data_IF_675681729042
#
_entry.id   IF_675681729042
#
_cell.length_a   1.000
_cell.length_b   1.000
_cell.length_c   1.000
_cell.angle_alpha   90.00
_cell.angle_beta   90.00
_cell.angle_gamma   90.00
#
_symmetry.space_group_name_H-M   'P 1'
#
loop_
_entity.id
_entity.type
_entity.pdbx_description
1 polymer ?
#
# COMPACT_ATOMS: atom_id res chain seq x y z
N UNK A 1 -7.70 -21.83 13.00
CA UNK A 1 -7.88 -21.10 11.90
C UNK A 1 -7.16 -21.18 10.76
N UNK A 2 -8.05 -21.64 9.51
CA UNK A 2 -6.95 -22.26 8.16
C UNK A 2 -6.24 -20.94 8.03
N UNK A 3 -4.92 -20.98 7.38
CA UNK A 3 -3.88 -20.21 7.02
C UNK A 3 -4.90 -19.10 5.68
N UNK A 4 -5.38 -19.71 4.90
CA UNK A 4 -5.99 -19.98 3.73
C UNK A 4 -7.54 -18.40 4.49
N UNK A 5 -7.76 -18.71 5.86
CA UNK A 5 -9.28 -17.96 6.25
C UNK A 5 -8.27 -16.48 6.96
N UNK A 6 -7.30 -16.66 7.41
CA UNK A 6 -6.40 -15.48 7.65
C UNK A 6 -5.90 -14.87 6.80
N UNK A 7 -5.57 -15.18 5.57
CA UNK A 7 -4.66 -14.51 4.72
C UNK A 7 -6.16 -13.97 4.21
N UNK A 8 -7.26 -14.40 3.72
CA UNK A 8 -8.69 -13.50 3.37
C UNK A 8 -8.91 -12.56 3.84
N UNK A 9 -8.97 -12.56 5.63
CA UNK A 9 -8.76 -11.63 6.27
C UNK A 9 -8.23 -10.30 6.40
N UNK A 10 -6.77 -10.51 6.14
CA UNK A 10 -5.78 -9.91 5.89
C UNK A 10 -5.76 -8.45 4.51
N UNK A 11 -6.40 -9.21 3.49
CA UNK A 11 -6.72 -8.97 2.15
C UNK A 11 -8.07 -7.80 1.88
N UNK A 12 -9.01 -8.41 2.75
CA UNK A 12 -10.18 -7.19 3.24
C UNK A 12 -9.92 -6.53 3.57
N UNK A 13 -9.01 -6.40 4.73
CA UNK A 13 -8.70 -4.94 5.66
C UNK A 13 -7.72 -4.45 5.29
N UNK A 14 -6.99 -4.86 4.38
CA UNK A 14 -5.91 -3.86 3.26
C UNK A 14 -6.76 -3.28 2.30
N UNK A 15 -7.31 -4.11 1.50
CA UNK A 15 -8.31 -3.72 0.19
C UNK A 15 -9.38 -2.72 1.03
N UNK A 16 -10.08 -2.37 1.90
CA UNK A 16 -10.92 -1.69 2.78
C UNK A 16 -9.98 -0.42 3.51
N UNK A 17 -8.80 -0.62 3.67
CA UNK A 17 -8.19 0.25 4.16
C UNK A 17 -7.80 1.11 2.67
N UNK A 18 -7.33 0.73 1.96
CA UNK A 18 -7.20 1.32 0.43
C UNK A 18 -8.40 2.07 -0.28
N UNK A 19 -9.58 1.35 -0.30
CA UNK A 19 -10.52 1.73 -0.87
C UNK A 19 -11.54 2.61 -0.15
N UNK A 20 -11.36 3.17 1.25
CA UNK A 20 -11.57 4.25 1.91
C UNK A 20 -10.28 5.38 1.69
N UNK A 21 -9.22 4.98 1.81
CA UNK A 21 -7.87 6.21 1.84
C UNK A 21 -7.89 6.66 0.03
N UNK A 22 -7.92 5.82 -0.56
CA UNK A 22 -7.44 6.73 -2.25
C UNK A 22 -8.90 7.56 -2.60
N UNK A 23 -10.24 7.57 -2.04
CA UNK A 23 -10.83 8.15 -2.65
C UNK A 23 -10.68 9.87 -1.65
N UNK A 24 -9.90 9.54 -0.38
CA UNK A 24 -9.96 11.03 0.43
C UNK A 24 -8.78 11.51 0.13
N UNK A 25 -7.91 10.82 -0.46
CA UNK A 25 -6.46 11.05 -0.64
C UNK A 25 -6.72 12.15 -2.23
N UNK A 26 -7.27 11.88 -3.31
CA UNK A 26 -7.59 11.84 -4.41
C UNK A 26 -8.30 14.04 -3.88
N UNK A 27 -9.33 13.68 -3.29
CA UNK A 27 -10.08 14.84 -3.48
C UNK A 27 -9.36 16.02 -2.26
N UNK A 28 -8.56 15.67 -1.14
CA UNK A 28 -8.27 16.88 -0.25
C UNK A 28 -7.13 16.91 -0.35
N UNK A 29 -5.68 15.99 -0.53
CA UNK A 29 -4.33 16.23 -0.74
C UNK A 29 -3.86 16.63 -2.29
N UNK A 30 -2.67 17.46 -2.19
CA UNK A 30 -2.00 17.59 -3.33
C UNK A 30 -1.32 16.45 -4.21
N UNK A 31 -1.06 16.12 -5.21
CA UNK A 31 -0.31 15.24 -6.15
C UNK A 31 0.76 14.79 -5.15
N UNK A 32 1.58 15.51 -4.81
CA UNK A 32 2.97 15.42 -4.38
C UNK A 32 2.51 15.22 -3.02
N UNK A 33 1.99 15.26 -1.90
CA UNK A 33 1.39 14.55 -0.74
C UNK A 33 0.91 13.38 -0.83
N UNK A 34 0.46 12.68 -2.67
CA UNK A 34 -0.12 11.61 -2.41
C UNK A 34 1.11 10.67 -3.17
N UNK A 35 2.36 11.52 -3.80
CA UNK A 35 2.63 10.61 -4.36
C UNK A 35 4.45 10.49 -3.09
N UNK A 36 4.14 11.27 -1.88
CA UNK A 36 5.08 11.07 -0.96
C UNK A 36 4.35 9.74 0.24
N UNK A 37 2.97 9.79 0.24
CA UNK A 37 2.41 8.68 0.74
C UNK A 37 2.93 7.24 0.10
N UNK A 38 2.40 7.49 -1.14
CA UNK A 38 3.05 5.81 -2.10
C UNK A 38 4.58 5.77 -2.01
N UNK A 39 5.41 6.56 -2.23
CA UNK A 39 6.85 6.27 -1.56
C UNK A 39 7.05 5.89 0.17
N UNK A 40 6.33 6.29 0.82
CA UNK A 40 6.50 5.84 2.55
C UNK A 40 6.33 4.80 2.43
N UNK A 41 5.00 4.12 1.81
CA UNK A 41 4.12 2.88 1.53
C UNK A 41 5.88 1.80 0.91
N UNK A 42 5.63 1.87 0.01
CA UNK A 42 6.96 1.32 -1.15
C UNK A 42 8.41 1.24 0.08
N UNK A 43 8.82 2.33 1.05
CA UNK A 43 10.38 2.06 1.38
C UNK A 43 9.82 0.88 2.41
N UNK A 44 8.56 0.99 3.74
CA UNK A 44 8.67 0.28 4.49
C UNK A 44 8.08 -1.12 3.98
N UNK A 45 7.59 -1.31 2.64
CA UNK A 45 7.31 -2.59 1.95
C UNK A 45 8.46 -3.07 1.97
N UNK A 46 9.44 -2.44 0.99
CA UNK A 46 10.52 -2.63 0.93
C UNK A 46 11.94 -3.19 1.74
N UNK A 47 11.59 -2.53 2.96
CA UNK A 47 12.06 -3.02 4.14
C UNK A 47 12.35 -4.50 4.61
N UNK A 48 10.76 -4.25 4.38
CA UNK A 48 10.38 -5.48 4.58
C UNK A 48 10.59 -6.89 4.49
N UNK A 49 10.37 -6.59 2.46
CA UNK A 49 10.83 -7.50 1.78
C UNK A 49 12.27 -8.03 1.71
N UNK A 50 13.29 -7.55 2.09
CA UNK A 50 14.52 -7.62 2.13
C UNK A 50 15.19 -8.10 3.23
N UNK A 51 14.11 -7.72 4.57
CA UNK A 51 14.78 -8.33 5.64
C UNK A 51 14.22 -9.84 6.29
N UNK A 52 15.50 -10.86 5.73
CA UNK A 52 15.22 -12.19 6.29
C UNK A 52 14.52 -12.71 7.30
N UNK A 53 14.57 -11.48 8.62
CA UNK A 53 13.34 -11.53 9.56
C UNK A 53 12.53 -11.48 9.57
N UNK A 54 11.93 -10.62 8.56
CA UNK A 54 10.40 -9.75 7.94
C UNK A 54 9.65 -10.94 7.44
N UNK A 55 9.63 -11.84 7.84
CA UNK A 55 8.79 -12.64 6.61
C UNK A 55 7.09 -13.04 6.45
N UNK A 56 6.37 -12.27 5.85
CA UNK A 56 5.44 -12.13 5.69
C UNK A 56 5.47 -13.24 4.43
N UNK A 57 5.96 -14.18 3.52
CA UNK A 57 5.88 -15.14 2.66
C UNK A 57 5.71 -14.63 1.81
N UNK A 58 5.91 -13.82 0.97
CA UNK A 58 5.74 -12.84 -0.34
C UNK A 58 4.56 -11.73 -0.19
N UNK A 59 3.65 -11.74 0.87
CA UNK A 59 2.97 -10.48 0.83
C UNK A 59 3.57 -8.76 1.14
N UNK A 60 4.58 -8.72 1.08
CA UNK A 60 5.60 -7.49 1.39
C UNK A 60 5.81 -7.05 -0.25
N UNK A 61 6.17 -7.49 -1.12
CA UNK A 61 5.95 -7.12 -2.40
C UNK A 61 4.49 -6.41 -2.83
N UNK A 62 3.45 -7.11 -2.06
CA UNK A 62 2.04 -6.43 -2.37
C UNK A 62 2.10 -5.38 -1.83
N UNK A 63 2.79 -5.08 -1.12
CA UNK A 63 2.64 -3.93 0.09
C UNK A 63 3.04 -2.88 -0.90
N UNK A 64 4.64 -3.19 -1.74
CA UNK A 64 5.51 -2.18 -2.75
C UNK A 64 4.93 -2.04 -3.88
N UNK A 65 3.85 -3.12 -4.38
CA UNK A 65 3.09 -2.49 -5.40
C UNK A 65 1.77 -1.77 -5.29
N UNK A 66 1.20 -1.48 -4.18
CA UNK A 66 0.30 -0.56 -3.18
C UNK A 66 1.05 0.39 -3.40
N UNK A 67 2.04 0.96 -2.86
CA UNK A 67 2.85 1.93 -2.80
C UNK A 67 2.99 2.78 -4.08
N UNK A 68 3.23 1.96 -5.15
CA UNK A 68 3.63 2.35 -6.32
C UNK A 68 2.09 2.98 -7.23
N UNK A 69 1.03 2.14 -6.82
CA UNK A 69 -0.38 2.50 -7.53
C UNK A 69 -0.77 3.85 -6.64
N UNK A 70 -0.56 3.84 -5.26
CA UNK A 70 -0.57 5.47 -4.70
C UNK A 70 0.68 6.18 -5.15
N UNK A 71 1.47 6.37 -5.29
CA UNK A 71 2.62 7.31 -6.12
C UNK A 71 1.89 7.99 -7.78
N UNK A 72 1.63 6.39 -8.39
CA UNK A 72 1.12 6.87 -9.73
C UNK A 72 -0.23 7.77 -10.12
N UNK A 73 -1.36 7.56 -8.91
CA UNK A 73 -2.23 8.18 -8.65
C UNK A 73 -1.81 9.34 -8.41
N UNK A 74 -1.03 9.91 -7.53
CA UNK A 74 -0.63 10.82 -7.17
C UNK A 74 0.21 11.99 -8.72
N UNK A 75 1.06 11.18 -9.33
CA UNK A 75 1.42 11.98 -10.63
C UNK A 75 0.41 12.23 -11.64
N UNK A 76 -0.39 11.54 -11.22
CA UNK A 76 -1.58 12.08 -12.20
C UNK A 76 -2.73 13.20 -12.12
N UNK A 77 -2.44 13.68 -10.68
CA UNK A 77 -2.38 14.73 -10.55
C UNK A 77 -2.48 15.80 -10.83
N UNK A 78 -3.51 16.57 -11.49
CA UNK A 78 -2.79 17.81 -11.98
C UNK A 78 -3.04 18.92 -10.76
N UNK A 79 -1.97 19.41 -9.79
CA UNK A 79 -2.42 20.58 -9.02
C UNK A 79 -2.30 21.59 -9.34
#
# INVERSE_FOLDING_TARGET
MSAIVAAVLFWVVLGFGVFFIVPKLKNNFSGIKVILIGISIILVGGIIAVDTRSDLGGYEYLVVFLGLIIAAIGFGKKD
#
